data_IF_404887916250
#
_entry.id   IF_404887916250
#
_cell.length_a   1.000
_cell.length_b   1.000
_cell.length_c   1.000
_cell.angle_alpha   90.00
_cell.angle_beta   90.00
_cell.angle_gamma   90.00
#
_symmetry.space_group_name_H-M   'P 1'
#
loop_
_entity.id
_entity.type
_entity.pdbx_description
1 polymer ?
#
# COMPACT_ATOMS: atom_id res chain seq x y z
N UNK A 1 15.70 1.59 65.35
CA UNK A 1 15.64 0.63 63.89
C UNK A 1 15.28 1.55 63.10
N UNK A 2 15.70 1.63 61.80
CA UNK A 2 15.68 1.89 60.14
C UNK A 2 14.75 1.46 59.86
N UNK A 3 13.13 2.11 59.89
CA UNK A 3 12.21 1.26 59.08
C UNK A 3 12.98 1.15 57.17
N UNK A 4 12.39 -0.25 57.04
CA UNK A 4 12.99 -0.90 55.69
C UNK A 4 12.11 0.07 54.91
N UNK A 5 13.07 0.72 53.79
CA UNK A 5 12.14 1.59 53.02
C UNK A 5 10.98 0.57 52.33
N UNK A 6 10.31 1.06 52.04
CA UNK A 6 8.86 -0.05 51.51
C UNK A 6 9.63 -0.04 49.47
N UNK A 7 10.19 -1.49 49.60
CA UNK A 7 10.25 -1.57 47.82
C UNK A 7 9.11 -1.71 46.65
N UNK A 8 9.21 -0.69 45.90
CA UNK A 8 7.80 -0.89 45.13
C UNK A 8 8.03 -1.71 43.76
N UNK A 9 7.44 -2.55 43.49
CA UNK A 9 7.71 -3.28 42.05
C UNK A 9 6.68 -2.44 41.00
N UNK A 10 7.43 -1.20 40.03
CA UNK A 10 7.04 -0.90 38.90
C UNK A 10 6.59 -2.33 38.24
N UNK A 11 5.46 -2.22 38.21
CA UNK A 11 4.90 -3.10 36.79
C UNK A 11 4.87 -2.14 35.54
N UNK A 12 5.72 -2.71 34.62
CA UNK A 12 6.22 -2.33 33.45
C UNK A 12 5.33 -1.86 32.29
N UNK A 13 5.08 -0.72 32.19
CA UNK A 13 3.63 -0.09 31.68
C UNK A 13 3.33 -0.64 30.14
N UNK A 14 4.61 -1.29 29.84
CA UNK A 14 4.22 -2.48 28.40
C UNK A 14 2.93 -3.11 28.82
N UNK A 15 1.45 -2.43 28.31
CA UNK A 15 0.71 -2.97 28.81
C UNK A 15 0.45 -4.19 28.03
N UNK A 16 -0.25 -5.53 27.70
CA UNK A 16 -0.87 -6.46 27.05
C UNK A 16 -1.37 -5.83 25.52
N UNK A 17 -0.45 -5.95 24.25
CA UNK A 17 -0.68 -5.51 22.91
C UNK A 17 -1.84 -6.44 22.69
N UNK A 18 -3.05 -6.31 21.70
CA UNK A 18 -3.57 -7.46 21.11
C UNK A 18 -2.77 -7.53 19.71
N UNK A 19 -2.77 -8.93 19.58
CA UNK A 19 -1.85 -9.25 18.34
C UNK A 19 -2.19 -8.22 16.84
N UNK A 20 -1.76 -7.60 16.20
CA UNK A 20 -2.30 -6.80 14.96
C UNK A 20 -1.99 -8.08 13.97
N UNK A 21 -3.36 -8.13 13.21
CA UNK A 21 -3.05 -9.08 12.16
C UNK A 21 -2.26 -8.36 11.06
N UNK A 22 -1.30 -8.73 10.93
CA UNK A 22 -0.29 -8.61 10.10
C UNK A 22 -0.20 -9.09 8.29
N UNK A 23 -0.35 -8.68 7.77
CA UNK A 23 -0.36 -8.68 6.01
C UNK A 23 1.01 -8.56 5.48
N UNK A 24 1.89 -9.85 5.06
CA UNK A 24 2.84 -9.26 4.24
C UNK A 24 2.76 -8.68 3.10
N UNK A 25 4.12 -7.62 2.85
CA UNK A 25 4.27 -7.11 1.48
C UNK A 25 4.31 -8.24 0.41
N UNK A 26 3.51 -7.76 -0.85
CA UNK A 26 3.18 -8.73 -1.65
C UNK A 26 4.94 -9.13 -2.68
N UNK A 27 5.08 -10.42 -2.80
CA UNK A 27 6.04 -10.54 -3.47
C UNK A 27 6.89 -9.45 -4.45
N UNK A 28 7.58 -9.30 -4.69
CA UNK A 28 8.23 -8.20 -5.74
C UNK A 28 8.20 -8.88 -7.27
N UNK A 29 8.27 -8.13 -8.58
CA UNK A 29 8.22 -8.42 -9.89
C UNK A 29 9.44 -8.79 -10.20
N UNK A 30 9.80 -10.23 -10.57
CA UNK A 30 10.98 -9.90 -10.92
C UNK A 30 11.01 -9.66 -12.41
N UNK A 31 10.17 -8.89 -13.38
CA UNK A 31 10.45 -8.58 -14.68
C UNK A 31 9.05 -7.67 -15.05
N UNK A 32 8.75 -6.83 -15.48
CA UNK A 32 7.34 -5.59 -15.96
C UNK A 32 7.16 -6.52 -17.39
N UNK A 33 8.28 -7.05 -18.07
CA UNK A 33 7.28 -7.03 -19.69
C UNK A 33 6.54 -8.57 -19.41
N UNK A 34 5.39 -7.98 -19.86
CA UNK A 34 4.33 -9.00 -20.66
C UNK A 34 3.18 -8.80 -19.01
N UNK A 35 3.75 -8.28 -18.18
CA UNK A 35 2.44 -7.95 -17.01
C UNK A 35 1.35 -7.31 -17.39
N UNK A 36 0.87 -7.60 -16.45
CA UNK A 36 -0.38 -6.30 -16.46
C UNK A 36 -0.63 -5.48 -15.14
N UNK A 37 -0.18 -4.37 -15.32
CA UNK A 37 0.06 -3.77 -14.25
C UNK A 37 -1.57 -2.17 -14.09
N UNK A 38 -1.88 -2.04 -12.94
CA UNK A 38 -3.14 -1.56 -12.96
C UNK A 38 -3.08 0.29 -12.41
N UNK A 39 -3.19 1.09 -12.35
CA UNK A 39 -3.09 2.78 -11.67
C UNK A 39 -4.39 2.74 -11.03
N UNK A 40 -4.89 2.38 -9.64
CA UNK A 40 -5.81 2.72 -8.93
C UNK A 40 -5.85 4.35 -8.04
N UNK A 41 -5.82 5.17 -8.96
CA UNK A 41 -5.38 6.35 -8.77
C UNK A 41 -6.71 7.24 -7.91
N UNK A 42 -6.63 8.50 -7.55
CA UNK A 42 -7.14 9.82 -7.15
C UNK A 42 -7.16 10.67 -8.24
N UNK A 43 -8.15 12.02 -7.75
CA UNK A 43 -8.48 12.75 -8.43
C UNK A 43 -7.48 13.90 -9.07
N UNK A 44 -5.87 13.35 -9.51
CA UNK A 44 -5.19 14.83 -9.37
C UNK A 44 -4.39 14.57 -10.85
N UNK A 45 -5.01 15.35 -11.95
CA UNK A 45 -4.32 15.19 -13.24
C UNK A 45 -3.47 15.68 -13.51
N UNK A 46 -2.80 16.13 -12.65
CA UNK A 46 -1.38 17.06 -13.12
C UNK A 46 -0.17 16.30 -12.77
N UNK A 47 0.00 15.43 -11.49
CA UNK A 47 0.96 14.29 -11.85
C UNK A 47 0.57 13.22 -12.69
N UNK A 48 -0.59 12.17 -12.59
CA UNK A 48 -1.43 11.21 -13.25
C UNK A 48 -1.15 10.92 -14.22
N UNK A 49 -1.71 11.96 -15.31
CA UNK A 49 -1.59 12.52 -16.62
C UNK A 49 0.00 12.31 -17.16
N UNK A 50 1.05 12.75 -16.75
CA UNK A 50 2.29 12.54 -16.91
C UNK A 50 3.17 11.31 -16.74
N UNK A 51 3.15 10.53 -15.18
CA UNK A 51 3.09 9.50 -15.15
C UNK A 51 2.67 8.57 -16.17
N UNK A 52 1.37 8.41 -16.10
CA UNK A 52 0.84 7.52 -17.17
C UNK A 52 1.47 7.33 -18.67
N UNK A 53 1.88 8.50 -19.33
CA UNK A 53 2.49 8.85 -20.77
C UNK A 53 3.83 8.51 -20.37
N UNK A 54 4.76 8.63 -19.48
CA UNK A 54 5.42 8.43 -19.02
C UNK A 54 6.00 6.59 -19.01
N UNK A 55 5.28 6.11 -18.13
CA UNK A 55 5.81 5.13 -18.05
C UNK A 55 4.90 4.08 -19.15
N UNK A 56 3.73 4.34 -19.87
CA UNK A 56 3.90 4.02 -21.03
C UNK A 56 4.55 3.44 -22.34
N UNK A 57 5.36 5.09 -22.22
CA UNK A 57 6.46 5.27 -23.14
C UNK A 57 7.43 4.65 -23.06
N UNK A 58 8.02 4.13 -21.52
CA UNK A 58 9.31 3.53 -21.15
C UNK A 58 8.89 2.01 -21.33
N UNK A 59 7.66 1.27 -21.02
CA UNK A 59 7.18 0.30 -20.86
C UNK A 59 6.00 -0.40 -21.53
N UNK A 60 6.37 -0.36 -22.94
CA UNK A 60 5.49 -0.81 -24.04
C UNK A 60 4.70 -1.89 -24.14
N UNK A 61 5.71 -3.04 -23.47
CA UNK A 61 5.46 -4.54 -23.48
C UNK A 61 4.82 -4.19 -21.89
N UNK A 62 4.35 -3.56 -20.91
CA UNK A 62 3.33 -4.04 -19.82
C UNK A 62 1.79 -3.51 -20.55
N UNK A 63 1.32 -4.35 -20.15
CA UNK A 63 -0.59 -4.25 -20.26
C UNK A 63 -0.99 -2.94 -19.26
N UNK A 64 -1.36 -1.70 -19.87
CA UNK A 64 -1.63 -1.03 -18.60
C UNK A 64 -3.15 -0.11 -18.31
N UNK A 65 -3.44 -0.71 -17.33
CA UNK A 65 -4.65 -0.27 -17.53
C UNK A 65 -5.17 0.96 -15.61
N UNK A 66 -6.13 1.07 -16.13
CA UNK A 66 -6.59 2.17 -14.97
C UNK A 66 -7.97 2.27 -14.56
N UNK A 67 -8.22 2.65 -13.10
CA UNK A 67 -9.57 3.23 -12.46
C UNK A 67 -9.04 4.69 -11.79
N UNK A 68 -10.01 5.00 -11.85
CA UNK A 68 -10.04 6.42 -11.36
C UNK A 68 -11.15 6.97 -10.73
N UNK A 69 -10.68 7.85 -9.54
CA UNK A 69 -11.67 8.57 -8.93
C UNK A 69 -11.24 9.86 -8.66
N UNK A 70 -12.38 10.39 -8.81
CA UNK A 70 -11.82 12.08 -8.06
C UNK A 70 -12.32 12.61 -6.53
N UNK A 71 -12.34 11.52 -6.07
CA UNK A 71 -12.19 11.68 -4.68
C UNK A 71 -11.26 10.82 -3.59
N UNK A 72 -10.84 11.40 -2.45
CA UNK A 72 -9.72 11.27 -1.71
C UNK A 72 -9.39 9.59 -1.47
N UNK A 73 -10.41 8.74 -1.68
CA UNK A 73 -10.52 7.33 -1.85
C UNK A 73 -9.86 7.22 -3.62
N UNK A 74 -9.03 5.97 -3.51
CA UNK A 74 -8.83 5.48 -5.03
C UNK A 74 -10.14 4.46 -5.21
N UNK A 75 -10.24 4.02 -6.29
CA UNK A 75 -11.26 2.68 -6.37
C UNK A 75 -10.72 1.23 -6.68
N UNK A 76 -10.36 0.77 -5.46
CA UNK A 76 -9.93 -0.48 -5.67
C UNK A 76 -10.09 -1.55 -5.79
N UNK A 77 -9.20 -2.68 -6.66
CA UNK A 77 -9.56 -3.55 -7.42
C UNK A 77 -10.79 -4.54 -6.40
N UNK A 78 -11.68 -4.99 -7.36
CA UNK A 78 -12.02 -6.64 -7.01
C UNK A 78 -11.41 -7.94 -6.84
N UNK A 79 -11.59 -8.51 -6.34
CA UNK A 79 -11.40 -9.81 -6.06
C UNK A 79 -10.75 -10.14 -7.40
N UNK A 80 -11.40 -10.58 -8.33
CA UNK A 80 -11.63 -11.12 -9.64
C UNK A 80 -10.18 -10.22 -10.53
N UNK A 81 -10.43 -8.76 -10.10
CA UNK A 81 -9.33 -7.94 -10.68
C UNK A 81 -7.91 -8.20 -10.11
N UNK A 82 -8.14 -8.80 -8.94
CA UNK A 82 -6.81 -8.96 -8.31
C UNK A 82 -6.03 -10.36 -8.87
N UNK A 83 -6.89 -11.55 -9.61
CA UNK A 83 -6.71 -12.38 -9.88
C UNK A 83 -5.49 -12.25 -11.14
N UNK A 84 -5.65 -11.40 -11.89
CA UNK A 84 -5.27 -11.17 -13.56
C UNK A 84 -4.22 -9.89 -13.42
N UNK A 85 -4.22 -9.16 -12.42
CA UNK A 85 -3.26 -8.26 -12.16
C UNK A 85 -2.27 -8.24 -11.69
N UNK A 86 -1.15 -8.58 -11.79
CA UNK A 86 0.67 -8.76 -11.60
C UNK A 86 0.90 -7.26 -10.38
N UNK A 87 0.29 -6.41 -10.73
CA UNK A 87 0.66 -5.00 -9.77
C UNK A 87 -0.17 -4.24 -9.90
N UNK A 88 -0.20 -3.16 -8.66
CA UNK A 88 -0.77 -1.91 -8.41
C UNK A 88 -0.43 -0.57 -8.25
N UNK A 89 -0.81 0.30 -9.15
CA UNK A 89 0.03 1.14 -8.37
C UNK A 89 -1.34 2.48 -8.07
N UNK A 90 -1.16 2.23 -6.30
CA UNK A 90 -2.32 2.36 -5.81
C UNK A 90 -2.16 4.69 -5.36
N UNK A 91 -3.28 5.54 -5.50
CA UNK A 91 -3.06 6.81 -5.05
C UNK A 91 -3.46 6.60 -3.98
N UNK A 92 -2.33 7.30 -2.79
CA UNK A 92 -3.14 7.64 -1.55
C UNK A 92 -2.90 9.11 -1.07
N UNK A 93 -4.05 9.59 -0.90
CA UNK A 93 -4.64 10.72 -0.59
C UNK A 93 -4.43 10.95 1.12
N UNK A 94 -3.46 11.83 1.59
CA UNK A 94 -3.42 12.09 3.16
C UNK A 94 -4.30 13.17 3.82
#
# INVERSE_FOLDING_TARGET
MAETDKVYKCLNPVGIELPVKTSPLAPRLDTLDGKTIHFSITGEPDITIALDKALKARYPNVNWTQKKSYMPMPVYLTDEEMKTTDAVILGVCW
#
